data_IF_931729793539
#
_entry.id   IF_931729793539
#
_cell.length_a   1.000
_cell.length_b   1.000
_cell.length_c   1.000
_cell.angle_alpha   90.00
_cell.angle_beta   90.00
_cell.angle_gamma   90.00
#
_symmetry.space_group_name_H-M   'P 1'
#
loop_
_entity.id
_entity.type
_entity.pdbx_description
1 polymer ?
#
# COMPACT_ATOMS: atom_id res chain seq x y z
N UNK A 1 -16.14 21.11 -11.90
CA UNK A 1 -15.02 22.03 -11.65
C UNK A 1 -15.02 23.55 -12.03
N UNK A 2 -14.67 24.54 -11.44
CA UNK A 2 -14.62 25.79 -12.03
C UNK A 2 -15.48 26.14 -13.45
N UNK A 3 -17.19 25.76 -13.48
CA UNK A 3 -18.43 25.58 -14.09
C UNK A 3 -17.90 24.22 -15.17
N UNK A 4 -16.70 23.82 -15.24
CA UNK A 4 -16.61 22.66 -16.29
C UNK A 4 -17.11 21.11 -15.91
N UNK A 5 -16.73 20.46 -16.77
CA UNK A 5 -17.05 19.00 -16.20
C UNK A 5 -16.27 18.34 -15.34
N UNK A 6 -15.63 17.66 -14.64
CA UNK A 6 -14.35 17.01 -13.62
C UNK A 6 -14.35 16.10 -14.57
N UNK A 7 -12.94 16.15 -14.66
CA UNK A 7 -12.02 14.99 -15.61
C UNK A 7 -11.15 14.53 -14.24
N UNK A 8 -11.51 13.15 -13.87
CA UNK A 8 -10.72 13.21 -12.76
C UNK A 8 -9.51 11.81 -13.05
N UNK A 9 -8.62 12.03 -12.76
CA UNK A 9 -7.25 11.15 -13.01
C UNK A 9 -6.18 11.17 -11.60
N UNK A 10 -7.26 11.16 -10.42
CA UNK A 10 -5.91 11.36 -9.06
C UNK A 10 -6.63 9.76 -8.64
N UNK A 11 -6.71 9.01 -9.49
CA UNK A 11 -7.25 7.30 -8.75
C UNK A 11 -6.57 6.46 -7.94
N UNK A 12 -4.78 7.05 -8.51
CA UNK A 12 -3.80 6.13 -7.48
C UNK A 12 -3.59 6.88 -6.23
N UNK A 13 -4.39 7.98 -5.67
CA UNK A 13 -4.73 8.37 -4.48
C UNK A 13 -5.60 8.41 -3.92
N UNK A 14 -6.65 8.30 -4.52
CA UNK A 14 -7.91 7.70 -3.92
C UNK A 14 -9.05 7.36 -4.95
N UNK A 15 -9.74 6.87 -5.08
CA UNK A 15 -10.99 6.39 -6.21
C UNK A 15 -12.29 6.98 -5.78
N UNK A 16 -13.49 7.30 -6.75
CA UNK A 16 -14.44 7.72 -6.38
C UNK A 16 -15.32 6.62 -6.03
N UNK A 17 -16.10 6.88 -4.98
CA UNK A 17 -17.13 5.59 -4.57
C UNK A 17 -17.96 5.32 -5.08
N UNK A 18 -18.17 3.80 -4.69
CA UNK A 18 -19.67 4.09 -5.99
C UNK A 18 -20.77 3.77 -4.70
N UNK A 19 -22.00 4.40 -5.44
CA UNK A 19 -23.73 4.28 -4.38
C UNK A 19 -24.19 3.31 -3.39
N UNK A 20 -23.56 2.16 -3.74
CA UNK A 20 -23.56 1.42 -2.42
C UNK A 20 -22.87 1.19 -1.37
N UNK A 21 -21.48 2.10 -1.53
CA UNK A 21 -20.84 2.13 -0.55
C UNK A 21 -20.92 3.08 0.31
N UNK A 22 -21.43 4.07 -0.35
CA UNK A 22 -21.82 5.70 0.51
C UNK A 22 -23.32 4.86 1.18
N UNK A 23 -23.97 4.14 0.94
CA UNK A 23 -25.00 3.96 0.88
C UNK A 23 -25.11 3.20 2.68
N UNK A 24 -24.42 1.74 2.14
CA UNK A 24 -23.97 1.39 3.48
C UNK A 24 -23.50 1.38 4.42
N UNK A 25 -22.68 2.58 4.13
CA UNK A 25 -22.15 3.12 5.67
C UNK A 25 -23.13 4.40 5.99
N UNK A 26 -23.64 5.34 5.38
CA UNK A 26 -24.81 5.47 5.96
C UNK A 26 -25.70 5.11 6.71
N UNK A 27 -26.39 4.21 6.05
CA UNK A 27 -27.29 3.21 6.56
C UNK A 27 -26.90 2.48 7.87
N UNK A 28 -25.55 2.07 8.03
CA UNK A 28 -24.82 2.02 9.21
C UNK A 28 -25.51 2.70 10.54
N UNK A 29 -25.18 4.06 9.99
CA UNK A 29 -25.05 5.09 11.08
C UNK A 29 -26.69 5.88 11.66
N UNK A 30 -27.56 5.25 10.55
CA UNK A 30 -29.01 5.79 10.42
C UNK A 30 -29.37 4.43 11.76
N UNK A 31 -29.26 3.24 11.34
CA UNK A 31 -30.17 2.24 11.64
C UNK A 31 -29.20 1.45 12.52
N UNK A 32 -28.04 1.02 12.23
CA UNK A 32 -27.41 0.01 13.15
C UNK A 32 -26.34 0.44 14.07
N UNK A 33 -26.43 1.82 14.06
CA UNK A 33 -24.90 2.06 14.48
C UNK A 33 -24.93 1.82 16.40
N UNK A 34 -23.61 1.21 16.65
CA UNK A 34 -23.84 -0.07 18.01
C UNK A 34 -22.17 -0.27 18.21
N UNK A 35 -21.77 -0.42 19.30
CA UNK A 35 -20.51 -0.93 20.09
C UNK A 35 -20.94 -2.40 19.74
N UNK A 36 -19.53 -2.81 19.54
CA UNK A 36 -19.37 -4.44 18.80
C UNK A 36 -18.81 -5.39 19.98
N UNK A 37 -19.08 -6.98 19.99
CA UNK A 37 -18.08 -7.91 20.77
C UNK A 37 -18.71 -7.75 22.29
N UNK A 38 -19.19 -6.99 22.94
CA UNK A 38 -19.32 -7.01 23.86
C UNK A 38 -20.78 -6.22 24.83
N UNK A 39 -21.54 -6.23 24.11
CA UNK A 39 -22.96 -6.01 23.78
C UNK A 39 -24.03 -7.01 24.01
N UNK A 40 -24.46 -7.05 24.99
CA UNK A 40 -25.67 -8.36 25.16
C UNK A 40 -27.04 -7.66 24.38
N UNK A 41 -27.21 -6.54 23.41
CA UNK A 41 -28.25 -6.39 23.32
C UNK A 41 -28.58 -6.70 22.11
N UNK A 42 -29.65 -6.90 21.11
CA UNK A 42 -29.77 -7.28 20.04
C UNK A 42 -28.89 -6.64 18.64
N UNK A 43 -28.66 -4.97 18.80
CA UNK A 43 -28.18 -4.10 17.97
C UNK A 43 -26.44 -4.51 17.80
N UNK A 44 -26.33 -4.83 19.39
CA UNK A 44 -24.80 -4.94 19.48
C UNK A 44 -24.31 -6.36 18.50
N UNK A 45 -25.17 -7.16 18.55
CA UNK A 45 -25.15 -8.66 18.04
C UNK A 45 -24.87 -8.55 16.73
N UNK A 46 -26.21 -8.08 16.44
CA UNK A 46 -26.07 -7.77 14.69
C UNK A 46 -24.79 -7.02 14.52
N UNK A 47 -24.71 -5.66 14.94
CA UNK A 47 -23.24 -5.31 14.24
C UNK A 47 -21.94 -6.03 14.15
N UNK A 48 -22.15 -6.55 15.35
CA UNK A 48 -20.83 -7.48 15.42
C UNK A 48 -20.74 -8.57 14.38
N UNK A 49 -21.84 -9.36 14.10
CA UNK A 49 -22.05 -10.10 12.93
C UNK A 49 -21.44 -9.54 11.84
N UNK A 50 -22.11 -8.33 11.71
CA UNK A 50 -22.39 -7.94 10.13
C UNK A 50 -20.78 -7.49 10.08
N UNK A 51 -19.96 -7.30 10.83
CA UNK A 51 -18.38 -6.47 11.37
C UNK A 51 -17.64 -7.84 10.94
N UNK A 52 -17.84 -9.26 11.56
CA UNK A 52 -17.42 -10.20 11.34
C UNK A 52 -17.62 -11.14 9.72
N UNK A 53 -18.59 -10.29 9.19
CA UNK A 53 -19.11 -10.93 7.81
C UNK A 53 -18.24 -10.03 6.76
N UNK A 54 -17.81 -9.07 7.38
CA UNK A 54 -16.95 -7.88 6.03
C UNK A 54 -15.83 -8.56 6.05
N UNK A 55 -15.12 -8.95 7.20
CA UNK A 55 -14.24 -9.72 7.59
C UNK A 55 -13.69 -11.08 6.42
N UNK A 56 -14.84 -12.20 6.70
CA UNK A 56 -14.96 -13.22 5.84
C UNK A 56 -15.18 -12.69 4.38
N UNK A 57 -15.94 -11.48 4.14
CA UNK A 57 -16.05 -11.40 2.59
C UNK A 57 -14.36 -11.09 2.04
N UNK A 58 -13.79 -9.79 3.27
CA UNK A 58 -12.52 -9.43 2.74
C UNK A 58 -11.70 -10.58 2.19
N UNK A 59 -11.21 -11.57 3.39
CA UNK A 59 -10.89 -13.09 3.27
C UNK A 59 -10.92 -13.39 2.23
N UNK A 60 -12.28 -14.22 1.37
CA UNK A 60 -12.52 -14.38 0.27
C UNK A 60 -11.97 -13.81 -0.68
N UNK A 61 -12.33 -12.51 -0.85
CA UNK A 61 -11.77 -11.55 -2.11
C UNK A 61 -10.38 -11.97 -2.14
N UNK A 62 -9.47 -12.30 -1.29
CA UNK A 62 -8.18 -12.44 -1.57
C UNK A 62 -7.79 -13.70 -1.62
N UNK A 63 -8.23 -14.84 -0.95
CA UNK A 63 -8.63 -16.33 -0.88
C UNK A 63 -7.54 -16.23 -0.13
N UNK A 64 -7.83 -15.49 1.25
CA UNK A 64 -6.89 -16.17 2.68
C UNK A 64 -8.00 -17.15 2.79
N UNK A 65 -6.58 -17.90 3.44
CA UNK A 65 -7.34 -19.55 4.11
C UNK A 65 -8.34 -19.47 5.01
N UNK A 66 -8.39 -18.23 6.33
CA UNK A 66 -9.53 -18.62 7.08
C UNK A 66 -9.47 -16.47 7.35
N UNK A 67 -10.86 -16.32 8.18
CA UNK A 67 -10.86 -14.92 8.52
C UNK A 67 -10.17 -14.16 9.08
N UNK A 68 -9.47 -14.48 9.75
CA UNK A 68 -8.79 -15.01 11.40
C UNK A 68 -7.03 -13.94 10.68
N UNK A 69 -7.08 -14.53 9.77
CA UNK A 69 -5.75 -13.99 8.76
C UNK A 69 -6.20 -12.35 8.87
N UNK A 70 -7.20 -11.82 8.21
CA UNK A 70 -7.26 -10.92 7.99
C UNK A 70 -7.18 -9.49 9.07
N UNK A 71 -6.81 -8.39 9.51
CA UNK A 71 -6.53 -7.56 10.63
C UNK A 71 -7.03 -5.86 9.70
N UNK A 72 -8.54 -5.80 10.62
CA UNK A 72 -8.99 -4.94 9.88
C UNK A 72 -7.34 -3.26 11.01
N UNK A 73 -7.35 -2.57 9.80
CA UNK A 73 -6.50 -1.33 10.36
C UNK A 73 -7.08 -0.12 8.91
N UNK A 74 -6.33 1.55 9.55
CA UNK A 74 -6.58 2.48 8.60
C UNK A 74 -6.36 2.31 7.62
N UNK A 75 -5.24 1.45 7.01
CA UNK A 75 -4.98 1.43 5.64
C UNK A 75 -3.40 0.87 5.68
N UNK A 76 -3.02 0.95 4.75
CA UNK A 76 -1.30 0.19 4.55
C UNK A 76 -0.38 0.87 4.92
N UNK A 77 -0.67 2.27 5.42
CA UNK A 77 0.48 2.75 6.48
C UNK A 77 0.05 2.20 8.13
N UNK A 78 -0.50 2.08 8.46
CA UNK A 78 -0.82 1.15 9.41
C UNK A 78 -0.54 0.32 9.56
N UNK A 79 -0.68 -0.40 8.77
CA UNK A 79 -0.64 -2.37 8.31
C UNK A 79 1.23 -2.25 8.71
N UNK A 80 2.01 -1.56 7.76
CA UNK A 80 3.46 -1.34 8.07
C UNK A 80 3.94 -0.93 9.03
N UNK A 81 3.39 -0.03 9.49
CA UNK A 81 4.05 0.20 11.02
C UNK A 81 3.39 -0.76 11.83
N UNK A 82 2.56 -1.68 11.94
CA UNK A 82 2.27 -2.56 12.77
C UNK A 82 3.54 -3.98 12.77
N UNK A 83 3.91 -4.24 11.08
CA UNK A 83 4.27 -5.25 11.18
C UNK A 83 5.82 -4.47 11.35
N UNK A 84 6.14 -3.50 10.75
CA UNK A 84 7.77 -3.10 11.58
C UNK A 84 7.68 -3.65 13.32
N UNK A 85 6.67 -2.50 14.13
CA UNK A 85 6.51 -3.01 15.03
C UNK A 85 6.69 -4.08 15.78
N UNK A 86 5.82 -4.75 15.31
CA UNK A 86 5.66 -6.64 16.38
C UNK A 86 6.29 -7.97 15.46
N UNK A 87 6.56 -7.84 14.18
CA UNK A 87 7.15 -8.17 13.51
C UNK A 87 8.90 -8.22 13.77
N UNK A 88 9.03 -6.96 13.50
CA UNK A 88 10.43 -6.56 13.72
C UNK A 88 10.96 -7.09 15.38
N UNK A 89 10.11 -6.61 16.32
CA UNK A 89 9.95 -6.96 17.56
C UNK A 89 10.41 -8.92 17.77
N UNK A 90 9.70 -9.38 17.15
CA UNK A 90 9.73 -10.73 16.81
C UNK A 90 11.30 -11.53 16.91
N UNK A 91 11.75 -10.84 15.16
CA UNK A 91 12.78 -11.27 14.35
C UNK A 91 13.84 -10.52 14.82
N UNK A 92 13.88 -9.08 15.68
CA UNK A 92 15.07 -9.00 15.99
C UNK A 92 15.70 -8.97 17.44
N UNK A 93 14.71 -9.33 18.07
CA UNK A 93 14.75 -9.56 19.88
C UNK A 93 15.28 -11.27 19.74
N UNK A 94 15.24 -12.70 18.84
CA UNK A 94 15.78 -13.27 19.20
C UNK A 94 17.64 -13.46 19.06
N UNK A 95 17.72 -12.34 18.41
CA UNK A 95 19.15 -12.58 18.32
C UNK A 95 20.01 -11.34 19.28
N UNK A 96 19.79 -10.89 20.25
CA UNK A 96 19.74 -11.19 21.64
C UNK A 96 19.91 -11.94 23.01
N UNK A 97 19.08 -13.18 22.33
CA UNK A 97 18.95 -14.11 23.68
C UNK A 97 20.34 -15.19 23.27
N UNK A 98 20.85 -15.25 22.34
CA UNK A 98 21.86 -16.03 22.01
C UNK A 98 23.13 -16.04 21.94
N UNK A 99 23.56 -14.02 22.54
CA UNK A 99 24.56 -13.47 22.03
C UNK A 99 25.53 -13.59 23.75
N UNK A 100 25.34 -14.60 23.96
CA UNK A 100 26.50 -14.75 25.37
C UNK A 100 27.99 -15.10 25.04
N UNK A 101 28.35 -14.94 24.17
CA UNK A 101 29.55 -14.47 23.49
C UNK A 101 29.95 -13.45 22.90
N UNK A 102 31.41 -13.12 23.43
CA UNK A 102 31.86 -11.43 23.60
C UNK A 102 32.90 -11.57 21.93
N UNK A 103 31.70 -11.79 21.23
CA UNK A 103 32.60 -11.89 19.40
C UNK A 103 31.39 -11.17 19.04
N UNK A 104 31.00 -10.12 19.00
CA UNK A 104 30.39 -9.25 18.29
C UNK A 104 30.67 -9.32 16.60
N UNK A 105 30.14 -10.46 15.95
CA UNK A 105 29.93 -10.42 14.18
C UNK A 105 28.80 -9.69 14.17
N UNK A 106 29.23 -8.84 12.72
CA UNK A 106 28.75 -8.05 12.09
C UNK A 106 27.31 -7.69 11.85
N UNK A 107 26.44 -9.06 12.07
CA UNK A 107 24.90 -8.71 11.59
C UNK A 107 24.02 -8.21 12.23
N UNK A 108 24.21 -6.61 12.11
CA UNK A 108 23.02 -5.83 12.38
C UNK A 108 21.40 -6.19 11.42
N UNK A 109 20.65 -6.25 11.73
CA UNK A 109 19.15 -6.39 11.02
C UNK A 109 19.27 -5.84 10.03
N UNK A 110 18.64 -6.81 9.33
CA UNK A 110 18.61 -5.80 7.75
C UNK A 110 17.33 -5.94 7.04
N UNK A 111 16.55 -5.21 6.50
CA UNK A 111 15.49 -5.39 5.85
C UNK A 111 15.72 -4.64 3.98
N UNK A 112 14.92 -5.59 3.92
CA UNK A 112 15.41 -5.43 1.93
C UNK A 112 14.44 -4.48 1.40
N UNK A 113 13.93 -3.81 1.12
CA UNK A 113 13.00 -2.78 0.31
C UNK A 113 13.37 -2.63 -1.41
N UNK A 114 12.30 -1.90 -2.32
CA UNK A 114 12.47 -1.70 -3.31
C UNK A 114 13.17 0.13 -3.59
N UNK A 115 13.58 0.46 -4.76
CA UNK A 115 13.87 1.65 -5.17
C UNK A 115 12.66 2.19 -5.37
N UNK A 116 11.41 1.96 -5.63
CA UNK A 116 10.38 2.50 -5.98
C UNK A 116 9.21 2.42 -4.65
N UNK A 117 9.86 2.21 -3.79
CA UNK A 117 8.44 2.14 -2.63
C UNK A 117 8.06 3.49 -2.16
N UNK A 118 6.77 3.82 -1.58
CA UNK A 118 5.54 4.65 -0.55
C UNK A 118 6.41 4.78 -0.03
N UNK A 119 6.60 6.05 0.97
CA UNK A 119 7.35 6.41 2.11
C UNK A 119 7.05 5.19 3.01
N UNK A 120 5.04 4.90 2.77
CA UNK A 120 4.84 4.02 4.21
C UNK A 120 5.18 2.93 4.48
N UNK A 121 6.18 2.25 3.32
CA UNK A 121 6.78 0.74 3.01
C UNK A 121 8.51 1.37 2.94
N UNK A 122 8.81 2.07 3.27
CA UNK A 122 10.29 2.88 4.04
C UNK A 122 10.02 3.00 4.95
N UNK A 123 10.26 3.85 5.32
CA UNK A 123 9.89 5.21 6.32
C UNK A 123 9.55 4.34 8.18
N UNK A 124 8.52 2.77 8.45
CA UNK A 124 8.71 2.13 9.36
C UNK A 124 9.99 1.41 9.27
N UNK A 125 10.14 0.99 8.36
CA UNK A 125 11.84 0.23 8.32
C UNK A 125 12.98 0.64 8.88
N UNK A 126 13.05 1.84 8.35
CA UNK A 126 13.77 2.73 8.64
C UNK A 126 14.16 3.08 10.15
N UNK A 127 12.95 3.47 10.69
CA UNK A 127 12.68 4.02 12.20
C UNK A 127 12.70 2.46 13.32
N UNK A 128 12.45 1.75 12.96
CA UNK A 128 12.83 0.41 13.19
C UNK A 128 13.94 -0.02 13.35
N UNK A 129 14.94 -0.18 12.21
CA UNK A 129 15.89 -0.59 12.34
C UNK A 129 17.12 0.62 12.98
N UNK A 130 16.78 2.15 13.32
CA UNK A 130 17.39 2.80 14.07
C UNK A 130 16.80 2.54 15.37
N UNK A 131 15.63 2.31 15.41
CA UNK A 131 15.28 1.66 17.18
C UNK A 131 16.40 0.50 17.68
N UNK A 132 16.70 -0.17 17.15
CA UNK A 132 17.25 -1.65 17.89
C UNK A 132 18.62 -0.88 17.85
N UNK A 133 18.95 -1.29 18.98
CA UNK A 133 20.07 -0.94 19.63
C UNK A 133 21.27 -1.70 18.87
N UNK A 134 22.44 -1.02 18.15
CA UNK A 134 23.00 -1.38 17.26
C UNK A 134 24.50 -0.21 18.02
N UNK A 135 25.38 -0.95 18.77
CA UNK A 135 26.06 -0.63 19.77
C UNK A 135 27.08 0.16 19.13
N UNK A 136 26.88 1.64 18.18
CA UNK A 136 27.67 2.24 17.56
C UNK A 136 27.29 3.75 18.47
N UNK A 137 28.67 3.83 18.83
CA UNK A 137 27.94 5.65 19.77
C UNK A 137 27.99 6.90 19.24
N UNK A 138 28.53 6.81 17.90
CA UNK A 138 28.67 7.73 16.80
C UNK A 138 27.37 8.32 16.32
N UNK A 139 26.44 6.80 15.69
CA UNK A 139 25.29 7.00 14.77
C UNK A 139 24.16 7.46 15.29
N UNK A 140 23.74 7.38 16.92
CA UNK A 140 22.82 8.00 17.72
C UNK A 140 23.04 9.20 18.20
N UNK A 141 24.02 10.05 17.32
CA UNK A 141 24.66 11.33 17.89
C UNK A 141 23.94 12.46 16.57
N UNK A 142 23.86 12.11 15.34
CA UNK A 142 23.81 12.68 14.37
C UNK A 142 21.98 12.50 14.09
N UNK A 143 21.56 11.82 14.50
CA UNK A 143 20.12 11.18 13.91
C UNK A 143 19.63 10.46 12.31
N UNK A 144 21.36 10.45 11.72
CA UNK A 144 21.45 9.52 10.90
C UNK A 144 20.95 7.90 10.60
N UNK A 145 20.70 7.66 9.90
CA UNK A 145 20.35 6.46 9.88
C UNK A 145 21.13 5.53 9.09
N UNK A 146 21.53 4.66 9.95
CA UNK A 146 22.90 3.61 9.49
C UNK A 146 22.30 2.89 7.80
N UNK A 147 23.00 3.55 6.55
CA UNK A 147 22.28 3.10 5.64
C UNK A 147 22.49 2.01 5.31
N UNK A 148 23.46 1.11 6.09
CA UNK A 148 23.65 -0.44 5.77
C UNK A 148 22.84 -1.22 6.19
N UNK A 149 22.00 -1.26 6.97
CA UNK A 149 21.03 -2.13 7.20
C UNK A 149 19.53 -1.92 6.59
N UNK A 150 19.18 -1.30 5.72
CA UNK A 150 18.15 -0.80 4.69
C UNK A 150 18.75 -1.10 3.38
N UNK A 151 18.32 -2.26 2.70
CA UNK A 151 19.36 -3.27 1.60
C UNK A 151 18.07 -2.68 0.66
N UNK A 152 18.55 -2.23 -0.50
CA UNK A 152 17.73 -1.36 -1.65
C UNK A 152 17.59 -2.42 -2.78
N UNK A 153 16.58 -2.81 -3.14
CA UNK A 153 16.63 -3.67 -5.05
C UNK A 153 17.04 -2.03 -5.42
N UNK A 154 18.07 -2.58 -6.66
CA UNK A 154 17.80 -1.14 -7.48
C UNK A 154 17.05 -1.57 -8.62
N UNK A 155 16.43 -0.65 -9.86
CA UNK A 155 15.36 -0.19 -10.76
C UNK A 155 16.55 -0.10 -11.80
N UNK A 156 15.97 -0.24 -13.19
CA UNK A 156 16.71 0.28 -14.31
C UNK A 156 15.55 1.71 -14.40
N UNK A 157 15.98 2.00 -15.88
CA UNK A 157 15.90 3.92 -16.45
C UNK A 157 14.28 3.04 -17.13
N UNK A 158 14.25 2.05 -17.15
CA UNK A 158 12.43 1.89 -17.23
C UNK A 158 11.41 1.72 -16.26
N UNK A 159 12.22 1.50 -14.88
CA UNK A 159 11.58 1.52 -13.63
C UNK A 159 11.05 -0.35 -13.16
N UNK A 160 12.02 -1.32 -14.15
CA UNK A 160 12.02 -2.43 -13.83
C UNK A 160 12.99 -2.97 -12.61
N UNK A 161 12.87 -3.54 -11.50
CA UNK A 161 13.63 -4.46 -10.63
C UNK A 161 14.89 -5.53 -11.07
N UNK A 162 15.79 -5.23 -10.92
CA UNK A 162 16.59 -5.98 -10.84
C UNK A 162 16.71 -7.32 -10.21
N UNK A 163 16.39 -8.14 -10.37
CA UNK A 163 16.07 -9.90 -9.67
C UNK A 163 17.59 -10.31 -9.29
N UNK A 164 18.81 -10.11 -10.11
CA UNK A 164 19.86 -10.68 -9.87
C UNK A 164 20.51 -9.46 -8.66
N UNK A 165 19.91 -8.31 -8.82
CA UNK A 165 20.81 -7.64 -7.62
C UNK A 165 19.89 -8.55 -6.19
N UNK A 166 18.52 -8.03 -6.58
CA UNK A 166 17.54 -9.00 -5.25
C UNK A 166 18.01 -9.66 -4.97
N UNK A 167 18.69 -11.18 -5.46
CA UNK A 167 19.37 -12.09 -4.86
C UNK A 167 20.81 -12.07 -4.14
N UNK A 168 21.14 -10.96 -5.34
CA UNK A 168 22.56 -10.88 -4.09
C UNK A 168 22.30 -9.85 -3.07
N UNK A 169 21.06 -9.02 -2.34
CA UNK A 169 20.98 -8.68 -1.36
C UNK A 169 20.33 -9.86 -0.42
N UNK A 170 19.86 -10.83 -0.54
CA UNK A 170 19.24 -11.96 0.24
C UNK A 170 20.53 -13.03 0.51
N UNK A 171 21.13 -13.02 -0.19
CA UNK A 171 22.58 -13.50 0.62
C UNK A 171 23.14 -13.21 1.27
N UNK A 172 23.36 -11.93 1.49
CA UNK A 172 23.52 -11.13 3.22
C UNK A 172 22.41 -11.24 4.63
N UNK A 173 21.64 -11.90 4.30
CA UNK A 173 20.39 -12.69 5.11
C UNK A 173 19.79 -11.62 5.83
N UNK A 174 19.30 -10.82 5.27
CA UNK A 174 18.21 -9.84 5.38
C UNK A 174 16.88 -10.42 6.08
N UNK A 175 16.43 -10.12 7.11
CA UNK A 175 15.26 -10.47 8.17
C UNK A 175 14.05 -10.55 7.74
N UNK A 176 13.89 -9.38 6.44
CA UNK A 176 12.48 -9.16 5.93
C UNK A 176 12.78 -8.84 4.37
N UNK A 177 11.74 -8.97 4.00
CA UNK A 177 11.56 -8.52 2.37
C UNK A 177 10.20 -7.18 2.87
N UNK A 178 10.36 -6.36 1.87
CA UNK A 178 9.07 -5.64 2.29
C UNK A 178 9.10 -4.56 0.59
N UNK A 179 7.92 -4.86 -0.52
CA UNK A 179 7.92 -4.62 -1.42
C UNK A 179 7.15 -3.99 -2.20
N UNK A 180 6.68 -3.35 -2.81
CA UNK A 180 5.14 -2.56 -3.64
C UNK A 180 5.16 -3.71 -4.79
N UNK A 181 3.90 -4.19 -5.03
CA UNK A 181 2.96 -4.98 -5.92
C UNK A 181 2.95 -4.01 -7.27
N UNK A 182 2.44 -3.03 -7.32
CA UNK A 182 2.10 -2.28 -7.85
C UNK A 182 2.70 -0.93 -8.18
N UNK A 183 3.93 -0.38 -8.19
CA UNK A 183 4.48 0.62 -7.74
C UNK A 183 3.28 2.20 -8.26
N UNK A 184 3.14 3.14 -7.16
CA UNK A 184 1.96 4.24 -7.14
C UNK A 184 2.64 5.42 -7.85
N UNK A 185 3.83 5.44 -8.57
CA UNK A 185 4.70 6.33 -8.75
C UNK A 185 4.95 6.04 -10.87
N UNK A 186 4.91 4.87 -10.90
CA UNK A 186 5.79 4.69 -12.34
C UNK A 186 4.81 3.32 -12.94
N UNK A 187 3.61 3.29 -12.27
CA UNK A 187 2.18 1.97 -12.50
C UNK A 187 3.49 0.90 -13.05
N UNK A 188 4.54 0.44 -12.76
CA UNK A 188 5.44 -1.12 -12.71
C UNK A 188 4.51 -2.15 -11.48
N UNK A 189 4.23 -2.72 -12.81
CA UNK A 189 3.60 -4.05 -11.74
C UNK A 189 5.03 -5.09 -11.83
N UNK A 190 5.29 -5.60 -10.26
CA UNK A 190 6.16 -5.87 -9.97
C UNK A 190 6.25 -7.58 -10.00
N UNK A 191 7.12 -8.42 -10.18
CA UNK A 191 7.04 -9.83 -10.71
C UNK A 191 7.01 -10.61 -9.09
N UNK A 192 6.01 -9.99 -8.45
CA UNK A 192 5.89 -10.91 -6.95
C UNK A 192 5.98 -11.77 -6.47
N UNK A 193 5.32 -12.83 -7.12
CA UNK A 193 5.41 -14.18 -7.57
C UNK A 193 6.92 -14.84 -7.26
N UNK A 194 7.40 -14.30 -8.17
CA UNK A 194 9.07 -14.82 -8.50
C UNK A 194 10.00 -14.17 -7.37
N UNK A 195 9.66 -13.27 -6.82
CA UNK A 195 10.49 -12.61 -5.34
C UNK A 195 10.00 -13.32 -4.58
N UNK A 196 8.69 -13.51 -4.28
CA UNK A 196 8.00 -14.09 -2.97
C UNK A 196 9.71 -15.73 -2.93
N UNK A 197 9.18 -16.49 -4.03
CA UNK A 197 9.97 -17.28 -4.35
C UNK A 197 11.51 -17.62 -4.18
N UNK A 198 11.96 -16.63 -4.86
CA UNK A 198 13.12 -16.58 -4.27
C UNK A 198 13.70 -16.21 -2.74
N UNK A 199 12.60 -15.35 -2.04
CA UNK A 199 12.76 -15.08 -1.01
C UNK A 199 12.81 -16.32 0.23
N UNK A 200 11.64 -17.02 -0.33
CA UNK A 200 11.31 -17.96 0.48
C UNK A 200 12.60 -19.49 0.27
N UNK A 201 13.56 -19.43 -0.58
CA UNK A 201 14.73 -20.21 -0.40
C UNK A 201 15.70 -19.87 0.05
N UNK A 202 15.72 -18.50 1.17
CA UNK A 202 16.63 -17.99 1.85
C UNK A 202 16.07 -17.94 3.54
N UNK A 203 14.79 -18.33 3.48
CA UNK A 203 13.70 -18.49 4.98
C UNK A 203 13.40 -17.06 5.33
N UNK A 204 13.16 -16.28 4.09
CA UNK A 204 13.28 -14.65 4.40
C UNK A 204 11.51 -14.31 4.21
N UNK A 205 10.39 -13.85 5.13
CA UNK A 205 9.67 -13.12 4.99
C UNK A 205 9.64 -12.36 3.91
N UNK A 206 8.31 -12.51 3.79
CA UNK A 206 8.04 -11.46 2.18
C UNK A 206 6.70 -10.68 2.85
N UNK A 207 6.85 -9.35 2.76
CA UNK A 207 5.55 -8.54 2.68
C UNK A 207 5.37 -7.50 1.45
N UNK A 208 4.15 -8.14 0.91
CA UNK A 208 3.45 -7.24 -0.07
C UNK A 208 2.47 -5.56 0.06
N UNK A 209 3.44 -4.86 -0.25
CA UNK A 209 2.43 -3.91 -0.21
C UNK A 209 0.91 -3.75 -1.77
N UNK A 210 0.26 -3.87 -1.03
CA UNK A 210 -1.14 -4.09 -2.78
C UNK A 210 -1.60 -2.80 -2.30
N UNK A 211 -1.45 -1.67 -1.99
CA UNK A 211 -2.07 -0.88 -1.95
C UNK A 211 -2.78 -0.16 -3.50
N UNK A 212 -1.80 -0.28 -4.28
CA UNK A 212 -2.40 -0.08 -5.47
C UNK A 212 -3.04 -1.22 -6.41
N UNK A 213 -2.38 -2.33 -6.14
CA UNK A 213 -3.12 -3.57 -6.67
C UNK A 213 -4.32 -4.29 -6.21
N UNK A 214 -5.24 -3.36 -5.40
CA UNK A 214 -6.34 -4.25 -5.14
C UNK A 214 -7.19 -4.13 -5.66
N UNK A 215 -7.35 -2.53 -6.35
CA UNK A 215 -8.32 -2.03 -7.48
C UNK A 215 -8.02 -2.72 -8.40
N UNK A 216 -7.04 -3.14 -9.54
CA UNK A 216 -6.55 -3.31 -10.66
C UNK A 216 -6.38 -4.89 -11.08
N UNK A 217 -5.94 -5.98 -10.41
CA UNK A 217 -5.41 -6.77 -10.03
C UNK A 217 -6.67 -8.14 -9.62
N UNK A 218 -6.60 -9.17 -9.87
CA UNK A 218 -6.95 -10.33 -8.75
C UNK A 218 -6.18 -10.80 -8.17
N UNK A 219 -6.42 -10.83 -6.62
CA UNK A 219 -5.58 -10.84 -5.33
C UNK A 219 -5.56 -12.50 -4.88
N UNK A 220 -4.21 -13.32 -5.01
CA UNK A 220 -4.69 -14.79 -4.76
C UNK A 220 -3.62 -15.03 -3.80
N UNK A 221 -3.71 -14.83 -1.83
CA UNK A 221 -2.44 -14.66 -1.39
C UNK A 221 -2.11 -15.94 -1.20
N UNK A 222 -2.91 -17.00 -1.49
CA UNK A 222 -2.85 -18.75 -1.44
C UNK A 222 -1.38 -18.79 -2.74
N UNK A 223 -2.05 -18.61 -4.10
CA UNK A 223 -1.09 -18.72 -5.15
C UNK A 223 0.27 -17.52 -4.79
N UNK A 224 -0.39 -16.58 -4.52
CA UNK A 224 1.25 -16.04 -4.09
C UNK A 224 2.18 -16.28 -3.43
N UNK A 225 1.96 -17.20 -2.15
CA UNK A 225 2.83 -17.49 -1.57
C UNK A 225 3.14 -16.65 -0.61
N UNK A 226 2.59 -15.52 0.23
CA UNK A 226 3.28 -14.29 0.68
C UNK A 226 2.97 -14.24 2.13
N UNK A 227 3.62 -14.15 2.74
CA UNK A 227 3.39 -14.00 4.33
C UNK A 227 2.91 -12.84 4.95
N UNK A 228 2.64 -11.63 4.10
CA UNK A 228 1.60 -11.07 4.57
C UNK A 228 1.39 -9.75 2.97
N UNK A 229 0.09 -9.34 3.10
CA UNK A 229 -0.31 -9.14 2.24
C UNK A 229 -1.20 -7.52 2.92
N UNK A 230 -1.06 -6.14 2.33
CA UNK A 230 -1.15 -5.12 3.05
C UNK A 230 -2.06 -4.52 2.18
N UNK A 231 -2.92 -3.38 2.57
CA UNK A 231 -3.85 -2.77 1.38
C UNK A 231 -4.84 -2.12 2.15
N UNK A 232 -4.87 -0.63 1.42
CA UNK A 232 -5.89 0.25 1.61
C UNK A 232 -7.35 0.44 1.22
N UNK A 233 -8.65 0.74 1.61
CA UNK A 233 -9.70 0.65 1.11
C UNK A 233 -9.98 1.85 0.07
N UNK A 234 -9.26 2.81 0.75
CA UNK A 234 -10.19 4.30 0.06
C UNK A 234 -9.27 3.93 -1.48
N UNK A 235 -8.42 3.35 -1.95
CA UNK A 235 -8.19 3.05 -3.54
C UNK A 235 -8.36 2.04 -3.77
N UNK A 236 -9.56 1.03 -3.41
CA UNK A 236 -10.17 0.35 -3.89
C UNK A 236 -11.94 0.22 -4.04
N UNK A 237 -12.31 1.67 -4.10
CA UNK A 237 -13.54 2.03 -3.79
C UNK A 237 -14.30 2.00 -2.32
N UNK A 238 -13.72 2.02 -1.67
CA UNK A 238 -14.19 1.62 -0.25
C UNK A 238 -13.95 3.03 0.72
N UNK A 239 -14.49 3.21 1.44
CA UNK A 239 -14.42 4.67 2.78
C UNK A 239 -12.78 4.69 3.04
N UNK A 240 -12.67 6.29 2.98
CA UNK A 240 -10.91 6.59 4.09
C UNK A 240 -11.28 5.81 5.28
N UNK A 241 -9.81 5.89 5.86
CA UNK A 241 -9.92 4.91 7.56
C UNK A 241 -10.02 3.69 7.71
N UNK A 242 -10.00 3.13 6.54
CA UNK A 242 -10.00 1.71 6.62
C UNK A 242 -9.15 0.81 5.61
N UNK A 243 -8.62 -0.34 5.90
CA UNK A 243 -7.89 -0.94 5.04
C UNK A 243 -7.54 -2.69 5.59
N UNK A 244 -6.34 -3.49 5.19
CA UNK A 244 -6.46 -4.76 5.83
C UNK A 244 -4.67 -5.08 5.58
N UNK A 245 -4.72 -5.64 6.81
CA UNK A 245 -3.04 -6.77 6.86
C UNK A 245 -3.83 -8.11 6.42
N UNK A 246 -3.31 -8.66 5.66
CA UNK A 246 -3.41 -10.32 5.50
C UNK A 246 -2.00 -10.90 6.31
N UNK A 247 -2.10 -11.57 6.76
CA UNK A 247 -0.69 -12.69 7.38
C UNK A 247 -1.21 -13.90 7.48
N UNK A 248 -0.25 -15.12 7.22
CA UNK A 248 -0.20 -16.39 7.19
C UNK A 248 -0.48 -16.03 8.98
N UNK A 249 -1.48 -17.36 9.27
CA UNK A 249 -1.77 -17.46 11.13
C UNK A 249 0.00 -17.75 11.55
N UNK A 250 0.81 -18.35 11.16
CA UNK A 250 1.88 -18.87 12.11
C UNK A 250 2.87 -17.62 12.77
N UNK A 251 2.59 -16.98 11.51
CA UNK A 251 3.43 -15.35 11.83
C UNK A 251 2.30 -14.56 13.09
N UNK A 252 0.87 -14.39 12.39
CA UNK A 252 0.37 -13.73 13.62
C UNK A 252 -0.07 -14.10 15.16
N UNK A 253 0.35 -15.29 14.97
CA UNK A 253 -0.02 -15.77 16.65
C UNK A 253 1.18 -15.76 17.47
N UNK A 254 2.70 -15.92 16.32
CA UNK A 254 4.17 -15.46 16.96
C UNK A 254 4.20 -14.01 17.19
N UNK A 255 3.18 -13.20 16.51
CA UNK A 255 3.84 -11.74 16.77
C UNK A 255 3.19 -11.30 17.92
N UNK A 256 3.81 -10.12 18.87
CA UNK A 256 2.77 -9.63 20.15
C UNK A 256 2.29 -8.39 19.31
N UNK A 257 1.47 -8.11 20.40
CA UNK A 257 0.53 -6.70 19.96
C UNK A 257 1.19 -5.60 19.58
N UNK A 258 0.83 -4.66 18.73
CA UNK A 258 1.37 -3.14 18.73
C UNK A 258 0.90 -2.46 19.39
N UNK A 259 -0.13 -2.03 19.37
CA UNK A 259 -1.53 -1.28 20.51
C UNK A 259 -1.74 -1.63 21.42
N UNK A 260 -1.62 -0.98 22.41
CA UNK A 260 -2.78 -1.61 23.70
C UNK A 260 -3.76 -0.99 24.30
N UNK A 261 -4.63 -1.16 24.74
CA UNK A 261 -6.38 -0.77 25.01
C UNK A 261 -7.09 -1.95 25.34
N UNK A 262 -8.47 -1.33 25.33
CA UNK A 262 -9.42 -2.34 25.15
C UNK A 262 -9.91 -3.05 23.77
N UNK A 263 -10.96 -4.08 23.74
CA UNK A 263 -10.42 -5.21 23.24
C UNK A 263 -10.01 -6.35 22.68
N UNK A 264 -8.58 -5.61 22.39
CA UNK A 264 -7.48 -6.52 22.20
C UNK A 264 -6.67 -7.37 23.69
N UNK A 265 -7.60 -7.14 24.65
CA UNK A 265 -7.37 -7.95 26.41
C UNK A 265 -7.61 -8.95 26.20
N UNK A 266 -7.59 -10.11 26.86
CA UNK A 266 -8.27 -11.29 27.31
C UNK A 266 -8.17 -11.05 28.98
N UNK A 267 -7.31 -10.36 29.70
CA UNK A 267 -7.61 -10.57 31.02
C UNK A 267 -6.59 -9.23 31.23
N UNK A 268 -6.99 -8.42 32.14
CA UNK A 268 -6.33 -7.27 33.05
C UNK A 268 -6.06 -7.31 34.29
N UNK A 269 -4.75 -7.79 35.05
CA UNK A 269 -4.72 -7.19 36.45
C UNK A 269 -3.56 -5.86 36.54
N UNK A 270 -3.37 -5.56 37.59
CA UNK A 270 -2.33 -4.72 37.82
C UNK A 270 -0.94 -5.10 37.64
N UNK A 271 -0.57 -6.46 37.69
CA UNK A 271 0.35 -7.32 38.40
C UNK A 271 0.55 -7.62 36.82
N UNK A 272 -0.85 -8.37 35.92
CA UNK A 272 -0.73 -9.15 34.77
C UNK A 272 -1.59 -8.50 33.62
N UNK A 273 -1.02 -8.76 32.11
CA UNK A 273 -2.18 -8.65 31.02
C UNK A 273 -2.16 -9.59 30.30
N UNK A 274 -2.79 -10.82 29.56
CA UNK A 274 -3.05 -11.68 28.64
C UNK A 274 -3.89 -10.63 27.66
N UNK A 275 -3.39 -11.38 26.03
CA UNK A 275 -4.21 -10.96 24.86
C UNK A 275 -4.60 -11.86 24.60
N UNK A 276 -5.78 -10.75 23.82
CA UNK A 276 -6.87 -12.07 22.97
C UNK A 276 -6.18 -12.34 21.89
N UNK A 277 -7.29 -13.35 21.02
CA UNK A 277 -6.01 -14.12 20.01
C UNK A 277 -6.20 -13.19 19.10
N UNK A 278 -5.97 -14.10 17.53
CA UNK A 278 -5.35 -13.66 16.88
C UNK A 278 -7.45 -12.98 15.99
N UNK A 279 -7.88 -12.28 15.37
CA UNK A 279 -6.74 -10.92 15.04
C UNK A 279 -7.01 -9.84 15.77
N UNK A 280 -8.02 -10.45 16.87
CA UNK A 280 -8.57 -9.12 17.91
C UNK A 280 -7.43 -8.81 18.59
N UNK A 281 -6.47 -9.11 19.29
CA UNK A 281 -5.02 -8.89 19.77
C UNK A 281 -4.28 -7.89 19.08
N UNK A 282 -4.38 -7.86 17.44
CA UNK A 282 -4.08 -6.29 17.16
C UNK A 282 -5.05 -5.26 16.31
N UNK A 283 -6.44 -5.70 17.10
CA UNK A 283 -7.48 -4.26 17.13
C UNK A 283 -7.36 -3.96 18.44
N UNK A 284 -6.90 -2.80 18.50
CA UNK A 284 -6.82 -2.15 19.97
C UNK A 284 -8.15 -0.93 19.92
N UNK A 285 -9.07 -1.02 20.63
CA UNK A 285 -10.03 0.12 20.94
C UNK A 285 -11.24 -0.23 19.98
N UNK A 286 -12.11 0.66 20.12
CA UNK A 286 -13.27 0.42 19.55
C UNK A 286 -13.63 0.75 17.78
N UNK A 287 -13.31 -0.26 16.96
CA UNK A 287 -13.04 -0.53 15.80
C UNK A 287 -14.17 0.14 14.81
N UNK A 288 -13.65 0.71 13.77
CA UNK A 288 -14.70 1.80 12.98
C UNK A 288 -15.41 0.56 12.07
N UNK A 289 -16.70 0.48 13.05
CA UNK A 289 -17.80 -0.87 12.13
C UNK A 289 -18.52 -0.09 10.53
N UNK A 290 -18.75 1.21 10.47
CA UNK A 290 -19.14 1.76 9.71
C UNK A 290 -18.54 1.67 8.15
N UNK A 291 -16.87 2.20 8.44
CA UNK A 291 -15.86 1.58 7.36
C UNK A 291 -15.48 0.32 7.23
N UNK A 292 -15.75 -0.70 7.78
CA UNK A 292 -15.50 -2.26 7.39
C UNK A 292 -16.88 -2.56 7.11
N UNK A 293 -18.03 -2.25 6.88
CA UNK A 293 -18.69 -2.14 5.84
C UNK A 293 -19.41 -1.93 4.64
N UNK A 294 -18.83 -0.69 5.03
CA UNK A 294 -18.15 0.04 3.50
C UNK A 294 -17.26 -0.67 2.34
N UNK A 295 -16.26 -1.14 3.21
CA UNK A 295 -15.14 -1.83 2.58
C UNK A 295 -16.05 -3.42 2.18
N UNK A 296 -16.75 -3.69 2.75
CA UNK A 296 -17.74 -4.92 2.54
C UNK A 296 -18.21 -4.86 1.04
N UNK A 297 -19.20 -3.16 1.13
CA UNK A 297 -19.56 -3.13 -0.04
C UNK A 297 -19.07 -2.85 -1.17
N UNK A 298 -17.59 -2.12 -1.19
CA UNK A 298 -16.89 -2.55 -2.07
C UNK A 298 -16.20 -3.44 -2.44
N UNK A 299 -16.14 -4.30 -2.00
CA UNK A 299 -15.62 -5.86 -2.42
C UNK A 299 -16.66 -6.52 -2.95
N UNK A 300 -17.88 -6.82 -2.48
CA UNK A 300 -19.13 -6.80 -3.43
C UNK A 300 -19.39 -6.40 -4.39
N UNK A 301 -19.01 -4.74 -4.60
CA UNK A 301 -19.31 -4.31 -5.92
C UNK A 301 -18.05 -4.91 -6.79
N UNK A 302 -16.86 -5.24 -6.19
CA UNK A 302 -16.18 -5.59 -7.22
C UNK A 302 -16.33 -6.93 -7.90
N UNK A 303 -16.95 -8.03 -6.96
CA UNK A 303 -16.83 -8.98 -7.21
C UNK A 303 -18.09 -9.02 -8.11
N UNK A 304 -18.73 -8.12 -8.35
CA UNK A 304 -20.09 -8.12 -9.19
C UNK A 304 -19.43 -7.57 -10.48
N UNK A 305 -18.49 -7.20 -11.24
CA UNK A 305 -17.99 -6.69 -12.26
C UNK A 305 -16.94 -7.92 -12.83
N UNK A 306 -16.79 -8.08 -14.43
CA UNK A 306 -15.75 -8.33 -14.59
C UNK A 306 -14.27 -7.96 -14.06
N UNK A 307 -13.61 -8.56 -13.38
CA UNK A 307 -12.22 -7.74 -13.38
C UNK A 307 -11.41 -8.04 -14.19
N UNK A 308 -11.62 -8.75 -15.37
CA UNK A 308 -10.26 -9.34 -16.14
C UNK A 308 -10.68 -8.22 -17.28
N UNK A 309 -12.04 -7.81 -17.26
CA UNK A 309 -12.34 -6.45 -18.38
C UNK A 309 -12.11 -5.16 -18.17
N UNK A 310 -12.53 -4.98 -16.86
CA UNK A 310 -11.65 -3.96 -16.14
C UNK A 310 -10.06 -3.15 -16.28
N UNK A 311 -9.35 -4.45 -16.35
CA UNK A 311 -7.90 -4.87 -16.26
C UNK A 311 -7.67 -4.25 -17.52
N UNK A 312 -8.30 -4.67 -18.63
CA UNK A 312 -8.35 -4.66 -20.22
C UNK A 312 -8.59 -3.18 -20.26
N UNK A 313 -9.64 -2.58 -20.13
CA UNK A 313 -9.77 -1.16 -19.97
C UNK A 313 -9.19 -0.23 -19.41
N UNK A 314 -8.72 -0.45 -18.31
CA UNK A 314 -7.57 0.03 -17.62
C UNK A 314 -6.11 0.35 -18.32
N UNK A 315 -6.16 -0.85 -19.14
CA UNK A 315 -4.38 -0.67 -19.90
C UNK A 315 -4.85 -0.41 -21.04
N UNK A 316 -6.37 -0.19 -21.93
CA UNK A 316 -6.36 0.58 -23.19
C UNK A 316 -6.24 1.95 -23.07
N UNK A 317 -7.31 2.04 -21.41
CA UNK A 317 -6.53 3.65 -21.32
C UNK A 317 -5.33 4.49 -20.96
N UNK A 318 -4.29 3.74 -20.24
CA UNK A 318 -3.25 3.77 -19.78
C UNK A 318 -2.37 3.67 -22.01
N UNK A 319 -2.66 3.36 -22.57
CA UNK A 319 -2.18 2.62 -23.70
C UNK A 319 -2.22 4.35 -24.61
N UNK A 320 -3.56 4.39 -24.41
CA UNK A 320 -4.39 5.37 -25.30
C UNK A 320 -4.08 6.68 -25.07
N UNK A 321 -3.87 6.87 -23.62
CA UNK A 321 -3.66 8.41 -22.96
C UNK A 321 -1.35 8.23 -23.26
N UNK A 322 -1.19 7.04 -23.24
CA UNK A 322 0.89 7.14 -23.64
C UNK A 322 0.36 7.28 -24.90
N UNK A 323 0.19 7.08 -25.85
CA UNK A 323 0.43 7.52 -27.02
C UNK A 323 -0.06 8.71 -27.99
N UNK A 324 -1.52 9.31 -27.15
CA UNK A 324 -1.59 11.05 -27.29
C UNK A 324 -0.75 11.74 -26.85
N UNK A 325 -0.29 11.77 -25.56
CA UNK A 325 0.72 12.25 -25.19
C UNK A 325 2.06 12.07 -25.67
N UNK A 326 2.64 11.05 -26.38
CA UNK A 326 3.61 11.44 -26.82
C UNK A 326 3.84 12.07 -28.07
N UNK A 327 2.89 12.72 -28.57
CA UNK A 327 2.97 13.64 -29.65
C UNK A 327 2.88 15.17 -29.13
N UNK A 328 3.39 15.33 -27.91
CA UNK A 328 3.45 16.55 -26.62
C UNK A 328 5.00 17.18 -26.82
N UNK A 329 5.57 17.75 -27.56
CA UNK A 329 6.87 18.67 -27.69
C UNK A 329 7.27 18.28 -26.45
N UNK A 330 8.73 17.62 -25.86
CA UNK A 330 9.29 17.88 -25.02
C UNK A 330 8.83 17.06 -23.92
N UNK A 331 7.68 16.37 -24.12
CA UNK A 331 6.95 15.18 -23.63
C UNK A 331 8.07 13.86 -23.09
N UNK A 332 8.33 13.66 -21.86
CA UNK A 332 9.42 12.37 -20.97
C UNK A 332 8.50 11.86 -20.24
N UNK A 333 7.95 10.66 -20.46
CA UNK A 333 7.66 9.51 -20.06
C UNK A 333 8.38 8.99 -18.33
N UNK A 334 8.03 8.69 -17.46
CA UNK A 334 9.29 8.12 -16.25
C UNK A 334 8.31 6.84 -15.65
N UNK A 335 9.06 5.90 -16.36
CA UNK A 335 8.95 4.62 -15.92
C UNK A 335 8.21 4.28 -17.22
N UNK A 336 8.56 3.23 -17.91
CA UNK A 336 8.34 2.48 -19.25
C UNK A 336 8.34 0.78 -19.24
N UNK A 337 8.21 0.48 -17.74
CA UNK A 337 8.30 -1.07 -17.83
C UNK A 337 7.55 -1.73 -18.68
N UNK A 338 7.68 -2.86 -19.48
CA UNK A 338 6.60 -3.80 -19.93
C UNK A 338 4.91 -3.64 -19.56
N UNK A 339 4.86 -4.23 -18.38
CA UNK A 339 3.65 -4.44 -17.40
C UNK A 339 3.48 -3.27 -16.44
N UNK A 340 2.69 -2.20 -17.09
CA UNK A 340 2.08 -1.23 -16.06
C UNK A 340 0.79 -1.34 -16.13
N UNK A 341 -0.06 -0.83 -15.14
CA UNK A 341 -1.54 -0.47 -14.82
C UNK A 341 -1.59 0.53 -14.11
N UNK A 342 -2.76 1.07 -14.86
CA UNK A 342 -3.68 2.19 -14.13
C UNK A 342 -2.72 3.74 -14.01
N UNK A 343 -1.83 3.89 -14.68
CA UNK A 343 -1.43 5.17 -14.59
C UNK A 343 -0.26 5.63 -15.27
N UNK A 344 0.20 6.76 -15.89
CA UNK A 344 1.20 7.53 -16.37
C UNK A 344 2.19 8.76 -15.58
N UNK A 345 3.00 8.68 -15.69
CA UNK A 345 3.80 9.78 -15.20
C UNK A 345 4.54 9.95 -16.14
N UNK A 346 4.94 11.74 -15.75
CA UNK A 346 5.81 12.36 -16.85
C UNK A 346 5.83 13.71 -16.60
N UNK A 347 6.83 14.00 -17.43
CA UNK A 347 7.41 15.96 -17.07
C UNK A 347 7.40 16.35 -18.98
N UNK A 348 7.09 17.50 -18.82
CA UNK A 348 7.81 18.14 -19.94
C UNK A 348 8.86 18.73 -19.66
N UNK A 349 9.72 18.80 -21.02
CA UNK A 349 11.42 19.92 -20.90
C UNK A 349 11.32 21.52 -20.91
N UNK A 350 11.79 21.91 -19.45
CA UNK A 350 11.35 22.88 -19.46
C UNK A 350 10.30 23.70 -18.67
N UNK A 351 9.10 22.97 -18.37
CA UNK A 351 7.86 23.06 -17.65
C UNK A 351 8.34 22.11 -16.17
N UNK A 352 7.84 22.80 -15.03
CA UNK A 352 8.47 22.29 -14.02
C UNK A 352 6.56 21.79 -13.84
N UNK A 353 6.73 20.51 -12.93
CA UNK A 353 5.13 20.06 -13.09
C UNK A 353 3.90 20.43 -12.11
N UNK A 354 4.41 21.38 -10.94
CA UNK A 354 3.32 22.63 -10.62
C UNK A 354 2.94 22.88 -10.87
N UNK A 355 3.52 23.98 -12.04
CA UNK A 355 3.06 24.98 -13.08
C UNK A 355 1.77 24.02 -14.04
N UNK A 356 2.35 23.08 -14.54
CA UNK A 356 1.70 22.54 -15.77
C UNK A 356 0.19 22.04 -14.93
N UNK A 357 0.20 21.31 -13.57
CA UNK A 357 -0.77 20.44 -12.71
C UNK A 357 -1.90 21.85 -12.50
N UNK A 358 -1.38 22.94 -11.94
CA UNK A 358 -2.21 23.95 -11.73
C UNK A 358 -2.75 24.73 -12.74
N UNK A 359 -2.26 25.35 -13.94
CA UNK A 359 -2.97 25.08 -15.33
C UNK A 359 -4.17 24.24 -15.77
N UNK A 360 -3.85 22.92 -15.48
CA UNK A 360 -5.26 21.63 -16.11
C UNK A 360 -6.24 21.88 -14.66
N UNK A 361 -5.54 21.36 -14.06
CA UNK A 361 -6.58 22.09 -12.89
C UNK A 361 -7.42 23.06 -13.09
N UNK A 362 -7.59 24.65 -13.46
CA UNK A 362 -8.16 25.24 -13.57
C UNK A 362 -9.20 25.26 -15.28
N UNK A 363 -8.69 24.11 -15.98
CA UNK A 363 -9.43 23.47 -16.93
C UNK A 363 -10.33 22.53 -16.27
N UNK A 364 -10.13 22.03 -15.39
CA UNK A 364 -11.86 21.12 -15.01
C UNK A 364 -10.59 19.80 -14.81
N UNK A 365 -9.75 19.68 -14.82
CA UNK A 365 -8.93 17.76 -14.83
C UNK A 365 -7.87 18.18 -13.49
N UNK A 366 -8.35 16.90 -12.52
CA UNK A 366 -7.76 16.57 -11.78
C UNK A 366 -6.24 15.33 -11.96
N UNK A 367 -5.31 16.02 -11.50
CA UNK A 367 -3.89 14.85 -11.54
C UNK A 367 -3.27 15.16 -9.90
N UNK A 368 -2.49 14.43 -10.05
CA UNK A 368 -1.40 14.72 -9.22
C UNK A 368 -0.10 15.32 -9.65
N UNK A 369 0.61 15.96 -9.20
CA UNK A 369 1.77 16.45 -9.09
C UNK A 369 2.95 16.73 -7.55
N UNK A 370 4.44 16.29 -8.02
CA UNK A 370 5.18 16.30 -7.28
C UNK A 370 5.72 15.09 -7.18
N UNK A 371 6.36 14.45 -5.60
CA UNK A 371 6.91 13.48 -5.71
C UNK A 371 6.24 12.24 -5.29
N UNK A 372 4.96 12.13 -4.88
CA UNK A 372 3.82 10.93 -5.07
C UNK A 372 4.37 9.92 -3.95
N UNK A 373 4.85 10.53 -2.41
CA UNK A 373 5.28 10.04 -1.18
C UNK A 373 6.15 9.28 -1.55
N UNK A 374 7.46 8.81 -2.26
CA UNK A 374 8.05 8.11 -3.91
C UNK A 374 9.53 8.96 -4.05
N UNK A 375 10.04 9.84 -3.04
CA UNK A 375 11.30 10.85 -3.33
C UNK A 375 12.28 9.98 -3.84
N UNK A 376 12.89 9.38 -3.58
CA UNK A 376 13.71 8.80 -3.63
C UNK A 376 13.93 7.86 -5.52
N UNK A 377 12.63 8.15 -6.10
CA UNK A 377 11.87 7.83 -7.38
C UNK A 377 12.46 8.76 -8.06
N UNK A 378 12.15 9.96 -7.69
CA UNK A 378 12.37 11.39 -8.44
C UNK A 378 13.94 11.63 -8.07
N UNK A 379 14.60 11.25 -6.82
CA UNK A 379 16.11 11.23 -7.17
C UNK A 379 17.25 10.40 -8.34
N UNK A 380 15.99 9.62 -8.16
CA UNK A 380 16.96 8.75 -9.42
C UNK A 380 16.67 9.23 -10.74
N UNK A 381 15.49 9.37 -11.13
CA UNK A 381 15.41 10.30 -12.57
C UNK A 381 16.07 11.86 -12.61
N UNK A 382 16.05 12.20 -11.94
CA UNK A 382 17.41 13.75 -12.06
C UNK A 382 16.44 14.57 -11.96
N UNK A 383 14.77 14.56 -11.25
CA UNK A 383 13.54 15.02 -11.81
C UNK A 383 13.29 15.70 -9.81
N UNK A 384 12.31 17.03 -10.33
CA UNK A 384 11.75 17.75 -9.02
C UNK A 384 10.46 16.98 -8.94
N UNK A 385 9.81 15.69 -9.54
CA UNK A 385 9.00 15.48 -9.76
C UNK A 385 8.06 15.66 -10.91
N UNK A 386 6.83 14.58 -10.77
CA UNK A 386 5.97 14.11 -12.45
C UNK A 386 4.61 15.14 -12.16
N UNK A 387 4.16 15.13 -12.84
CA UNK A 387 2.04 15.23 -13.45
C UNK A 387 1.97 13.84 -13.46
N UNK A 388 1.45 13.01 -12.91
CA UNK A 388 0.83 11.92 -12.77
C UNK A 388 -1.25 11.61 -13.33
N UNK A 389 -1.47 10.98 -14.06
CA UNK A 389 -2.73 10.44 -14.67
C UNK A 389 -3.21 9.70 -14.25
N UNK A 390 -3.90 9.15 -13.49
CA UNK A 390 -3.86 7.99 -13.13
C UNK A 390 -5.54 6.96 -13.14
N UNK A 391 -6.17 6.31 -14.21
CA UNK A 391 -7.14 5.77 -14.40
C UNK A 391 -8.37 4.82 -13.88
N UNK A 392 -8.89 4.65 -14.12
CA UNK A 392 -10.14 3.89 -12.97
C UNK A 392 -10.90 3.15 -14.26
N UNK A 393 -12.34 1.91 -13.97
CA UNK A 393 -13.10 1.89 -14.41
C UNK A 393 -13.91 2.63 -15.17
N UNK A 394 -13.88 3.86 -14.35
CA UNK A 394 -14.66 4.91 -14.61
C UNK A 394 -14.62 6.18 -15.98
N UNK A 395 -13.08 5.83 -15.77
CA UNK A 395 -12.60 6.82 -16.79
C UNK A 395 -13.34 6.28 -18.15
N UNK A 396 -12.99 7.28 -19.42
CA UNK A 396 -12.86 7.28 -21.00
C UNK A 396 -11.79 7.90 -21.76
N UNK A 397 -11.89 7.62 -22.73
CA UNK A 397 -11.08 7.76 -24.27
C UNK A 397 -11.54 9.09 -24.51
N UNK A 398 -12.42 9.86 -24.02
CA UNK A 398 -12.75 11.23 -24.64
C UNK A 398 -12.34 12.22 -23.02
N UNK A 399 -12.61 11.73 -21.96
CA UNK A 399 -12.04 12.26 -20.99
C UNK A 399 -10.04 12.08 -21.12
N UNK A 400 -9.79 11.03 -21.62
CA UNK A 400 -8.13 11.23 -22.39
C UNK A 400 -7.80 12.75 -23.52
N UNK A 401 -8.75 12.55 -24.24
CA UNK A 401 -8.58 13.61 -25.41
C UNK A 401 -8.80 15.19 -24.45
N UNK A 402 -9.39 15.33 -23.89
CA UNK A 402 -9.97 16.71 -22.59
C UNK A 402 -8.73 16.99 -22.45
N UNK A 403 -8.09 16.06 -21.58
CA UNK A 403 -6.72 15.99 -20.73
C UNK A 403 -5.35 16.39 -21.67
N UNK A 404 -5.31 15.73 -23.04
CA UNK A 404 -3.93 15.74 -23.76
C UNK A 404 -4.37 17.21 -24.38
N UNK A 405 -5.35 17.64 -24.86
CA UNK A 405 -5.50 19.04 -25.27
C UNK A 405 -5.07 20.04 -24.22
N UNK A 406 -5.46 19.30 -22.75
CA UNK A 406 -5.33 20.84 -21.71
C UNK A 406 -3.98 20.86 -21.47
N UNK A 407 -3.25 19.72 -21.84
CA UNK A 407 -1.98 19.89 -21.47
C UNK A 407 -1.21 20.22 -22.21
N UNK A 408 -1.52 20.06 -23.73
CA UNK A 408 -0.74 20.87 -24.60
C UNK A 408 -1.28 22.41 -24.78
N UNK A 409 -2.37 23.06 -24.50
CA UNK A 409 -2.42 23.99 -24.35
C UNK A 409 -1.50 24.62 -22.73
N UNK A 410 -1.72 24.36 -21.82
CA UNK A 410 -0.82 24.62 -20.60
C UNK A 410 0.84 24.43 -21.24
N UNK A 411 1.01 23.51 -21.54
CA UNK A 411 2.61 23.85 -21.86
C UNK A 411 3.17 24.75 -23.12
N UNK A 412 1.66 25.31 -23.50
CA UNK A 412 2.07 26.34 -24.97
C UNK A 412 2.03 27.80 -23.85
N UNK A 413 1.31 27.62 -22.66
CA UNK A 413 1.48 28.86 -22.13
C UNK A 413 2.78 29.19 -21.10
N UNK A 414 3.33 27.91 -20.81
CA UNK A 414 4.57 27.80 -19.84
C UNK A 414 5.99 28.03 -20.31
N UNK A 415 5.83 28.02 -21.89
CA UNK A 415 6.85 28.24 -23.00
C UNK A 415 6.70 29.60 -23.41
#
# INVERSE_FOLDING_TARGET
MYGKQLVYFDNAATTQKPLCVIERERDYYLHENCNIHRGVHYLSQMATEAYENARKTVASFINAKQPQEIVFTRGTTESLNLLATSLGQLLFSEENKTSNSKLQTSNSPKVVVSAMEHHSNMVPWQQMLFRTPVISTEAKRSGEISSNNLLVIRMDKNGILDLNHYEELLKQRPKIVSIAHISNTLGTVNPIKEMIAIAHRYDIPVIIDGAQAMAHQVIDVQNLDCDFYVFSGHKMYAPMGIGGLYGKMEWLEKMPPYQFGGEMVDTVSFEKTTFNKVPFKFEAGTPNVGAALGLEAAVKFMQSIDRQQVEEHENELLNYATEQLSGIKGMRFIGQAPHRNGLVSFVIEGIHPYDLGTIIDKMGIAVRTGHHCAEPVMTFFGIPGTVRASFAMYNTKEEIDIFVKAVEKAANMLK
#
